data_IF_646806803000
#
_entry.id   IF_646806803000
#
_cell.length_a   1.000
_cell.length_b   1.000
_cell.length_c   1.000
_cell.angle_alpha   90.00
_cell.angle_beta   90.00
_cell.angle_gamma   90.00
#
_symmetry.space_group_name_H-M   'P 1'
#
loop_
_entity.id
_entity.type
_entity.pdbx_description
1 polymer ?
#
# COMPACT_ATOMS: atom_id res chain seq x y z
N UNK A 1 -20.03 -10.17 -62.45
CA UNK A 1 -19.88 -10.67 -60.98
C UNK A 1 -18.21 -10.18 -60.70
N UNK A 2 -17.98 -8.86 -60.09
CA UNK A 2 -17.18 -8.52 -59.55
C UNK A 2 -18.08 -7.68 -57.93
N UNK A 3 -16.92 -9.13 -56.92
CA UNK A 3 -17.25 -9.15 -55.32
C UNK A 3 -15.85 -7.80 -55.21
N UNK A 4 -16.75 -6.48 -54.91
CA UNK A 4 -15.71 -5.06 -54.47
C UNK A 4 -16.01 -5.60 -52.72
N UNK A 5 -14.67 -5.84 -52.18
CA UNK A 5 -14.73 -6.09 -50.45
C UNK A 5 -15.42 -5.07 -49.97
N UNK A 6 -16.34 -5.34 -49.34
CA UNK A 6 -17.34 -3.84 -48.50
C UNK A 6 -16.00 -3.92 -47.12
N UNK A 7 -15.65 -2.84 -47.39
CA UNK A 7 -14.18 -2.65 -46.09
C UNK A 7 -15.47 -2.08 -45.38
N UNK A 8 -16.10 -2.38 -44.36
CA UNK A 8 -17.06 -1.65 -43.48
C UNK A 8 -15.77 -0.79 -42.38
N UNK A 9 -15.97 1.16 -42.45
CA UNK A 9 -14.71 1.80 -42.06
C UNK A 9 -15.16 1.71 -40.96
N UNK A 10 -15.62 0.29 -39.63
CA UNK A 10 -15.82 0.64 -38.63
C UNK A 10 -15.12 -0.07 -37.72
N UNK A 11 -14.35 -1.39 -38.64
CA UNK A 11 -13.38 -2.16 -38.56
C UNK A 11 -12.06 -1.18 -38.12
N UNK A 12 -11.78 -0.19 -38.96
CA UNK A 12 -10.72 0.33 -39.08
C UNK A 12 -10.66 1.70 -37.58
N UNK A 13 -11.51 1.61 -37.50
CA UNK A 13 -11.55 2.71 -36.55
C UNK A 13 -11.86 2.04 -34.99
N UNK A 14 -11.74 1.05 -34.74
CA UNK A 14 -11.70 0.28 -33.14
C UNK A 14 -10.46 0.08 -33.35
N UNK A 15 -9.25 -0.36 -34.14
CA UNK A 15 -8.26 -0.71 -34.53
C UNK A 15 -7.32 0.30 -34.20
N UNK A 16 -7.61 1.41 -34.36
CA UNK A 16 -6.85 2.94 -34.31
C UNK A 16 -6.49 3.31 -32.47
N UNK A 17 -8.12 2.87 -32.00
CA UNK A 17 -8.78 3.67 -30.36
C UNK A 17 -7.71 2.20 -29.65
N UNK A 18 -7.51 0.96 -29.96
CA UNK A 18 -7.21 0.37 -29.17
C UNK A 18 -5.51 0.40 -29.11
N UNK A 19 -5.00 0.95 -30.40
CA UNK A 19 -3.38 0.73 -30.44
C UNK A 19 -2.79 2.02 -29.67
N UNK A 20 -3.71 3.09 -29.69
CA UNK A 20 -3.42 4.48 -28.98
C UNK A 20 -3.86 4.44 -27.64
N UNK A 21 -4.36 3.36 -27.19
CA UNK A 21 -4.44 3.29 -25.09
C UNK A 21 -3.64 2.37 -24.98
N UNK A 22 -3.14 1.00 -26.25
CA UNK A 22 -2.27 0.30 -25.85
C UNK A 22 -0.72 1.42 -26.05
N UNK A 23 -0.44 1.90 -26.72
CA UNK A 23 0.68 2.95 -26.96
C UNK A 23 0.87 3.72 -25.42
N UNK A 24 0.13 4.50 -24.75
CA UNK A 24 -0.30 5.56 -23.50
C UNK A 24 0.18 4.24 -22.48
N UNK A 25 -0.48 3.13 -22.68
CA UNK A 25 -0.33 2.57 -21.41
C UNK A 25 0.88 2.00 -21.16
N UNK A 26 1.78 1.64 -22.40
CA UNK A 26 3.49 1.79 -21.97
C UNK A 26 4.06 2.78 -22.33
N UNK A 27 3.75 3.89 -22.32
CA UNK A 27 4.99 5.38 -22.26
C UNK A 27 4.45 5.45 -20.97
N UNK A 28 3.87 5.52 -20.00
CA UNK A 28 3.26 5.70 -18.87
C UNK A 28 3.92 4.43 -18.22
N UNK A 29 3.93 3.31 -18.44
CA UNK A 29 4.79 2.11 -17.87
C UNK A 29 6.48 2.15 -18.14
N UNK A 30 6.69 2.80 -19.47
CA UNK A 30 8.26 3.21 -19.26
C UNK A 30 8.60 4.18 -18.27
N UNK A 31 7.51 5.31 -18.49
CA UNK A 31 7.73 6.62 -18.05
C UNK A 31 8.34 6.30 -16.34
N UNK A 32 6.95 5.37 -15.91
CA UNK A 32 7.03 5.05 -14.60
C UNK A 32 8.42 4.23 -13.57
N UNK A 33 8.88 3.18 -14.91
CA UNK A 33 9.66 2.10 -14.87
C UNK A 33 11.12 3.04 -14.48
N UNK A 34 11.74 4.53 -15.31
CA UNK A 34 12.72 5.12 -15.78
C UNK A 34 12.74 6.07 -14.27
N UNK A 35 11.44 6.55 -13.58
CA UNK A 35 11.27 7.53 -12.44
C UNK A 35 11.91 6.27 -11.30
N UNK A 36 11.02 5.12 -10.88
CA UNK A 36 11.66 4.50 -10.24
C UNK A 36 13.08 3.92 -10.19
N UNK A 37 13.32 3.82 -11.55
CA UNK A 37 14.66 3.18 -11.36
C UNK A 37 15.68 4.39 -10.86
N UNK A 38 15.31 5.52 -11.43
CA UNK A 38 15.98 6.83 -11.36
C UNK A 38 15.95 7.02 -9.97
N UNK A 39 15.25 7.11 -8.95
CA UNK A 39 14.44 6.89 -8.26
C UNK A 39 15.31 5.81 -6.65
N UNK A 40 15.51 5.01 -7.34
CA UNK A 40 15.91 3.85 -6.80
C UNK A 40 17.54 3.95 -6.94
N UNK A 41 17.85 4.26 -8.11
CA UNK A 41 19.64 4.57 -8.42
C UNK A 41 20.14 5.88 -7.47
N UNK A 42 19.32 6.91 -7.26
CA UNK A 42 19.26 7.98 -6.40
C UNK A 42 19.68 7.74 -5.03
N UNK A 43 18.56 6.76 -4.14
CA UNK A 43 18.23 6.30 -3.03
C UNK A 43 19.54 5.26 -2.52
N UNK A 44 19.67 4.32 -3.37
CA UNK A 44 20.95 3.36 -3.20
C UNK A 44 22.75 4.38 -3.14
N UNK A 45 22.85 5.18 -4.22
CA UNK A 45 24.11 5.94 -4.62
C UNK A 45 24.30 6.77 -3.00
N UNK A 46 22.83 7.56 -2.93
CA UNK A 46 22.87 8.10 -1.18
C UNK A 46 23.57 7.29 -0.21
N UNK A 47 23.03 6.44 -0.11
CA UNK A 47 23.11 5.79 0.67
C UNK A 47 24.53 4.69 1.25
N UNK A 48 24.87 4.70 -0.29
CA UNK A 48 26.53 3.97 -0.60
C UNK A 48 27.09 5.57 0.03
N UNK A 49 27.15 6.41 -0.37
CA UNK A 49 28.43 7.70 -0.19
C UNK A 49 27.88 7.96 1.30
N UNK A 50 27.01 8.35 1.57
CA UNK A 50 27.09 8.42 3.37
C UNK A 50 26.79 7.41 4.42
N UNK A 51 27.52 6.20 3.66
CA UNK A 51 27.17 5.31 4.67
C UNK A 51 28.31 5.23 5.63
N UNK A 52 29.24 5.40 5.77
CA UNK A 52 30.50 5.93 6.91
C UNK A 52 29.67 6.75 8.25
N UNK A 53 29.20 8.09 7.40
CA UNK A 53 28.67 9.08 8.39
C UNK A 53 27.39 8.53 8.93
N UNK A 54 26.54 7.86 8.46
CA UNK A 54 25.30 6.86 9.19
C UNK A 54 25.55 5.95 9.56
N UNK A 55 26.83 5.27 9.35
CA UNK A 55 27.64 4.27 10.64
C UNK A 55 28.06 5.42 12.01
N UNK A 56 28.92 6.24 11.87
CA UNK A 56 28.76 7.20 12.86
C UNK A 56 27.84 7.41 13.40
N UNK A 57 26.82 7.77 13.41
CA UNK A 57 25.90 8.26 13.55
C UNK A 57 24.60 7.54 14.78
N UNK A 58 25.06 6.57 13.94
CA UNK A 58 24.35 5.20 14.89
C UNK A 58 25.20 4.67 15.82
N UNK A 59 26.25 4.50 15.34
CA UNK A 59 27.53 3.95 16.45
C UNK A 59 27.33 5.35 17.80
N UNK A 60 27.34 6.09 18.05
CA UNK A 60 27.43 7.57 18.14
C UNK A 60 25.90 8.06 19.25
N UNK A 61 24.88 6.93 18.60
CA UNK A 61 23.30 7.08 19.09
C UNK A 61 23.57 6.89 20.85
N UNK A 62 23.26 7.73 21.37
CA UNK A 62 22.44 7.24 22.90
C UNK A 62 21.46 6.56 23.21
N UNK A 63 22.00 5.42 23.37
CA UNK A 63 20.72 4.34 23.76
C UNK A 63 19.31 4.75 24.29
N UNK A 64 19.49 5.27 25.48
CA UNK A 64 18.20 6.22 26.57
C UNK A 64 17.26 6.96 24.62
N UNK A 65 17.80 7.82 24.40
CA UNK A 65 16.99 7.92 22.82
C UNK A 65 16.62 7.04 21.86
N UNK A 66 16.90 6.30 21.66
CA UNK A 66 16.47 4.57 20.77
C UNK A 66 15.71 3.81 21.50
N UNK A 67 15.69 3.65 23.09
CA UNK A 67 14.77 3.28 23.41
C UNK A 67 13.13 4.00 23.64
N UNK A 68 13.80 5.29 24.28
CA UNK A 68 12.99 6.45 23.83
C UNK A 68 11.97 6.20 22.32
N UNK A 69 12.65 6.58 20.92
CA UNK A 69 12.02 6.38 19.89
C UNK A 69 11.30 5.40 20.14
N UNK A 70 11.73 3.91 19.91
CA UNK A 70 11.23 2.68 20.03
C UNK A 70 9.66 2.60 20.81
N UNK A 71 9.78 2.79 22.12
CA UNK A 71 8.27 3.12 22.68
C UNK A 71 7.14 3.45 22.29
N UNK A 72 7.47 5.52 21.75
CA UNK A 72 7.03 6.70 21.66
C UNK A 72 6.28 5.74 19.65
N UNK A 73 7.38 5.13 19.04
CA UNK A 73 6.87 4.74 17.89
C UNK A 73 5.92 3.60 17.69
N UNK A 74 6.03 2.69 18.83
CA UNK A 74 5.67 1.67 19.49
C UNK A 74 3.86 2.14 19.51
N UNK A 75 3.81 3.24 20.49
CA UNK A 75 2.91 4.01 21.62
C UNK A 75 1.90 4.58 20.03
N UNK A 76 2.85 5.32 19.19
CA UNK A 76 1.92 5.92 18.41
C UNK A 76 0.97 5.02 17.24
N UNK A 77 1.81 3.62 16.64
CA UNK A 77 1.26 2.75 15.48
C UNK A 77 0.80 1.67 16.91
N UNK A 78 0.46 1.26 18.14
CA UNK A 78 -0.46 0.75 18.75
C UNK A 78 -2.33 2.16 18.72
N UNK A 79 -1.48 3.38 18.89
CA UNK A 79 -2.88 4.43 18.94
C UNK A 79 -3.72 3.87 17.42
N UNK A 80 -3.03 4.26 16.53
CA UNK A 80 -4.25 3.40 15.23
C UNK A 80 -4.94 2.72 15.34
N UNK A 81 -3.89 1.44 15.50
CA UNK A 81 -4.56 0.04 15.80
C UNK A 81 -5.51 0.71 16.85
N UNK A 82 -6.03 0.95 18.19
CA UNK A 82 -6.56 1.44 18.84
C UNK A 82 -8.21 2.09 17.98
N UNK A 83 -7.52 3.47 17.50
CA UNK A 83 -8.49 3.99 16.33
C UNK A 83 -9.26 3.01 15.79
N UNK A 84 -8.43 1.90 14.82
CA UNK A 84 -9.15 1.22 14.49
C UNK A 84 -10.09 0.21 15.05
N UNK A 85 -9.60 -0.52 16.15
CA UNK A 85 -10.97 -0.65 17.07
C UNK A 85 -11.97 -0.75 17.51
N UNK A 86 -12.26 0.76 17.88
CA UNK A 86 -12.90 1.76 17.84
C UNK A 86 -14.16 1.75 17.04
N UNK A 87 -13.30 1.35 15.75
CA UNK A 87 -14.05 1.84 14.35
C UNK A 87 -14.64 -0.10 14.31
N UNK A 88 -14.23 -0.70 14.38
CA UNK A 88 -15.15 -2.10 14.28
C UNK A 88 -15.79 -2.13 15.53
N UNK A 89 -15.90 -1.70 16.60
CA UNK A 89 -17.12 -1.37 17.72
C UNK A 89 -18.07 -0.89 17.31
N UNK A 90 -17.77 0.42 16.74
CA UNK A 90 -19.23 0.92 15.96
C UNK A 90 -19.69 0.32 14.84
N UNK A 91 -18.79 -0.97 14.07
CA UNK A 91 -19.98 -1.80 13.22
C UNK A 91 -20.41 -3.02 13.67
N UNK A 92 -20.58 -2.64 15.37
CA UNK A 92 -21.09 -3.89 15.87
C UNK A 92 -20.08 -4.97 16.21
N UNK A 93 -19.00 -5.46 15.93
CA UNK A 93 -17.84 -6.31 16.36
C UNK A 93 -16.90 -5.80 17.31
N UNK A 94 -17.31 -6.24 18.63
CA UNK A 94 -16.97 -6.31 20.49
C UNK A 94 -16.00 -7.20 20.32
N UNK A 95 -14.66 -6.43 20.13
CA UNK A 95 -13.48 -7.41 20.25
C UNK A 95 -12.25 -6.74 21.39
N UNK A 96 -11.79 -7.28 22.30
CA UNK A 96 -10.42 -6.92 23.00
C UNK A 96 -9.25 -6.26 22.15
N UNK A 97 -9.39 -5.25 22.69
CA UNK A 97 -8.19 -4.40 21.90
C UNK A 97 -7.06 -4.75 21.71
N UNK A 98 -6.12 -5.74 22.64
CA UNK A 98 -4.95 -6.62 22.38
C UNK A 98 -5.18 -7.08 21.23
N UNK A 99 -6.30 -8.03 21.00
CA UNK A 99 -6.87 -8.91 19.64
C UNK A 99 -6.78 -8.01 18.26
N UNK A 100 -7.36 -6.39 18.74
CA UNK A 100 -7.92 -5.93 17.43
C UNK A 100 -6.18 -5.22 17.19
N UNK A 101 -4.88 -4.62 17.80
CA UNK A 101 -3.65 -4.84 17.95
C UNK A 101 -2.77 -5.70 17.34
N UNK A 102 -3.29 -7.01 17.37
CA UNK A 102 -2.63 -7.91 17.05
C UNK A 102 -3.05 -8.57 15.27
N UNK A 103 -4.13 -8.27 14.93
CA UNK A 103 -4.60 -7.89 13.88
C UNK A 103 -4.35 -6.49 13.02
N UNK A 104 -4.47 -6.04 13.74
CA UNK A 104 -3.83 -4.29 12.84
C UNK A 104 -2.33 -4.89 12.92
N UNK A 105 -1.10 -5.21 13.75
CA UNK A 105 0.15 -5.25 13.39
C UNK A 105 0.22 -6.24 12.45
N UNK A 106 0.00 -7.73 12.43
CA UNK A 106 -0.01 -8.39 11.20
C UNK A 106 -0.68 -8.32 9.92
N UNK A 107 -1.50 -7.17 10.15
CA UNK A 107 -1.91 -6.35 8.73
C UNK A 107 -1.49 -5.38 8.10
N UNK A 108 -0.34 -5.10 8.88
CA UNK A 108 1.15 -3.78 8.82
C UNK A 108 2.16 -4.44 7.80
N UNK A 109 2.23 -5.93 8.51
CA UNK A 109 3.53 -6.27 7.33
C UNK A 109 3.10 -7.10 6.15
N UNK A 110 2.11 -6.78 5.45
CA UNK A 110 1.36 -6.44 4.15
C UNK A 110 1.87 -5.49 3.45
N UNK A 111 2.64 -4.10 4.63
CA UNK A 111 2.96 -3.20 3.17
C UNK A 111 4.33 -3.50 2.81
N UNK A 112 5.31 -4.01 3.39
CA UNK A 112 6.22 -5.00 2.82
C UNK A 112 6.32 -6.05 1.84
N UNK A 113 5.35 -6.51 1.23
CA UNK A 113 5.15 -7.27 0.36
C UNK A 113 4.45 -6.21 -1.26
N UNK A 114 4.94 -7.07 -2.22
CA UNK A 114 4.95 -6.66 -3.51
C UNK A 114 3.49 -6.62 -3.98
N UNK A 115 2.78 -5.01 -4.25
CA UNK A 115 1.71 -5.15 -4.50
C UNK A 115 0.59 -4.29 -3.12
N UNK A 116 0.56 -3.21 -3.29
CA UNK A 116 -0.26 -2.07 -2.26
C UNK A 116 -1.64 -2.94 -1.54
N UNK A 117 -2.05 -3.96 -2.28
CA UNK A 117 -3.50 -4.67 -1.54
C UNK A 117 -3.34 -5.66 -0.53
N UNK A 118 -2.21 -6.02 -0.05
CA UNK A 118 -1.27 -6.55 0.77
C UNK A 118 -2.17 -6.27 2.60
N UNK A 119 -1.73 -5.13 2.66
CA UNK A 119 -2.64 -4.59 3.88
C UNK A 119 -4.22 -4.51 4.15
N UNK A 120 -4.74 -4.36 2.88
CA UNK A 120 -5.96 -4.72 2.39
C UNK A 120 -6.39 -6.07 2.97
N UNK A 121 -5.67 -6.66 2.49
CA UNK A 121 -5.85 -8.28 2.26
C UNK A 121 -5.97 -8.98 4.08
N UNK A 122 -4.45 -8.86 4.29
CA UNK A 122 -4.07 -8.89 5.50
C UNK A 122 -5.10 -9.11 6.80
N UNK A 123 -5.71 -7.42 6.94
CA UNK A 123 -6.85 -6.50 7.99
C UNK A 123 -7.84 -7.53 7.89
N UNK A 124 -8.60 -7.45 6.79
CA UNK A 124 -9.92 -8.10 6.11
C UNK A 124 -9.95 -9.74 6.03
N UNK A 125 -8.82 -9.95 5.64
CA UNK A 125 -9.16 -11.74 6.07
C UNK A 125 -9.03 -11.97 7.42
N UNK A 126 -7.98 -11.65 8.48
CA UNK A 126 -7.96 -11.68 9.80
C UNK A 126 -8.92 -11.32 10.20
N UNK A 127 -9.68 -10.08 10.44
CA UNK A 127 -11.31 -9.78 10.80
C UNK A 127 -12.00 -10.77 10.14
N UNK A 128 -11.99 -11.30 9.17
CA UNK A 128 -12.99 -12.39 8.41
C UNK A 128 -12.88 -13.56 9.45
N UNK A 129 -11.81 -13.97 9.83
CA UNK A 129 -11.48 -15.01 10.19
C UNK A 129 -12.21 -15.01 11.57
N UNK A 130 -12.04 -14.08 12.06
CA UNK A 130 -12.47 -13.70 13.47
C UNK A 130 -13.68 -13.70 13.68
N UNK A 131 -14.43 -13.52 12.64
CA UNK A 131 -15.88 -14.02 12.58
C UNK A 131 -16.82 -12.55 12.08
N UNK A 132 -16.02 -11.64 11.19
CA UNK A 132 -16.79 -10.74 10.88
C UNK A 132 -16.96 -10.70 9.31
N UNK A 133 -18.21 -10.35 9.07
CA UNK A 133 -18.54 -10.80 7.32
C UNK A 133 -17.88 -9.81 6.83
N UNK A 134 -17.31 -10.82 5.31
CA UNK A 134 -16.54 -10.07 4.67
C UNK A 134 -16.70 -8.52 3.91
N UNK A 135 -17.92 -8.09 3.72
CA UNK A 135 -18.23 -7.42 3.11
C UNK A 135 -17.85 -5.88 4.01
N UNK A 136 -17.94 -6.12 5.29
CA UNK A 136 -17.67 -4.67 6.56
C UNK A 136 -16.36 -5.07 6.97
N UNK A 137 -15.67 -6.16 6.59
CA UNK A 137 -13.86 -6.48 7.21
C UNK A 137 -13.41 -5.59 6.24
N UNK A 138 -13.54 -6.02 4.90
CA UNK A 138 -12.90 -5.38 3.69
C UNK A 138 -13.12 -3.67 3.66
N UNK A 139 -14.40 -2.99 3.61
CA UNK A 139 -14.91 -2.01 4.11
C UNK A 139 -14.58 -1.05 4.50
N UNK A 140 -13.96 -1.52 6.13
CA UNK A 140 -13.75 -0.84 7.33
C UNK A 140 -11.91 -0.85 6.80
N UNK A 141 -11.18 -1.08 6.14
CA UNK A 141 -9.90 -1.34 5.73
C UNK A 141 -9.98 0.14 4.77
N UNK A 142 -10.60 -0.19 4.11
CA UNK A 142 -10.65 0.24 2.75
C UNK A 142 -11.10 2.26 3.48
N UNK A 143 -12.22 2.69 3.66
CA UNK A 143 -12.55 3.50 4.89
C UNK A 143 -11.62 3.89 5.85
N UNK A 144 -10.64 3.39 6.66
CA UNK A 144 -9.28 3.47 6.81
C UNK A 144 -8.54 4.33 6.31
N UNK A 145 -7.66 3.65 5.22
CA UNK A 145 -6.81 3.91 4.60
C UNK A 145 -7.34 5.36 4.21
N UNK A 146 -8.96 5.33 3.73
CA UNK A 146 -9.36 7.13 2.80
C UNK A 146 -9.11 8.10 3.97
N UNK A 147 -9.32 7.56 5.12
CA UNK A 147 -9.37 8.81 6.66
C UNK A 147 -7.74 9.08 6.40
N UNK A 148 -7.13 8.04 6.32
CA UNK A 148 -5.39 8.15 6.78
C UNK A 148 -4.57 9.09 5.84
N UNK A 149 -5.53 8.90 4.42
CA UNK A 149 -4.83 9.77 3.17
C UNK A 149 -5.56 11.25 2.89
N UNK A 150 -6.67 11.53 3.81
CA UNK A 150 -7.40 12.40 3.71
C UNK A 150 -7.29 13.75 4.62
N UNK A 151 -6.47 13.19 5.71
CA UNK A 151 -5.97 14.13 7.05
C UNK A 151 -4.36 14.29 6.96
#
# INVERSE_FOLDING_TARGET
MTDEPDVHPEDEADGVGAASSRRKALISSVVGAVLGGAAMFLVVRTLVSEWEDAKAAITDAQVGWLVAAVVLGSAGMASIGVVWGRVLHRFGVRVGTVRVLAWYFVGELGKYLPGGVWPVVGRGELARRGGVPRTRAYASVALSLGMLYLA
#
